data_IF_876308992726
#
_entry.id   IF_876308992726
#
_cell.length_a   1.000
_cell.length_b   1.000
_cell.length_c   1.000
_cell.angle_alpha   90.00
_cell.angle_beta   90.00
_cell.angle_gamma   90.00
#
_symmetry.space_group_name_H-M   'P 1'
#
loop_
_entity.id
_entity.type
_entity.pdbx_description
1 polymer ?
#
# COMPACT_ATOMS: atom_id res chain seq x y z
N UNK A 1 33.23 -67.19 5.79
CA UNK A 1 32.86 -66.98 5.77
C UNK A 1 32.84 -65.80 6.68
N UNK A 2 31.94 -64.54 6.84
CA UNK A 2 31.89 -63.56 7.27
C UNK A 2 30.52 -63.13 7.11
N UNK A 3 30.39 -62.48 8.49
CA UNK A 3 28.40 -61.82 8.90
C UNK A 3 28.13 -60.74 7.83
N UNK A 4 26.94 -60.61 7.91
CA UNK A 4 25.81 -59.69 7.48
C UNK A 4 25.69 -58.54 8.00
N UNK A 5 26.44 -57.28 7.82
CA UNK A 5 25.71 -56.08 8.39
C UNK A 5 23.99 -55.76 8.09
N UNK A 6 23.93 -55.61 9.33
CA UNK A 6 22.46 -54.74 9.48
C UNK A 6 22.61 -53.11 8.77
N UNK A 7 21.23 -53.04 8.84
CA UNK A 7 21.05 -51.55 8.11
C UNK A 7 19.92 -51.21 9.30
N UNK A 8 19.82 -49.61 9.21
CA UNK A 8 19.24 -48.46 9.99
C UNK A 8 19.79 -48.12 11.90
N UNK A 9 20.13 -47.31 12.30
CA UNK A 9 18.87 -45.92 12.29
C UNK A 9 19.90 -44.65 12.53
N UNK A 10 19.80 -43.61 11.24
CA UNK A 10 20.27 -42.13 12.11
C UNK A 10 19.33 -41.52 12.65
N UNK A 11 19.48 -41.51 14.06
CA UNK A 11 18.13 -40.24 14.76
C UNK A 11 18.64 -38.92 13.65
N UNK A 12 17.15 -38.61 13.29
CA UNK A 12 16.91 -37.47 13.02
C UNK A 12 16.52 -36.38 13.93
N UNK A 13 17.15 -35.71 14.88
CA UNK A 13 16.64 -34.88 15.70
C UNK A 13 15.74 -33.45 14.71
N UNK A 14 14.89 -33.15 15.48
CA UNK A 14 13.96 -31.83 14.31
C UNK A 14 15.05 -30.55 13.96
N UNK A 15 15.10 -30.74 12.87
CA UNK A 15 15.51 -29.92 12.11
C UNK A 15 14.13 -28.71 11.91
N UNK A 16 13.97 -27.91 12.95
CA UNK A 16 12.91 -26.69 12.93
C UNK A 16 13.59 -25.91 11.16
N UNK A 17 13.51 -26.46 9.99
CA UNK A 17 12.94 -25.25 9.31
C UNK A 17 12.03 -24.59 9.41
N UNK A 18 11.46 -23.28 9.27
CA UNK A 18 10.16 -22.52 9.89
C UNK A 18 9.76 -22.55 8.21
N UNK A 19 9.15 -23.38 7.53
CA UNK A 19 8.44 -24.09 6.73
C UNK A 19 7.43 -22.72 6.66
N UNK A 20 6.82 -22.05 6.14
CA UNK A 20 5.78 -21.09 6.15
C UNK A 20 4.37 -22.15 5.95
N UNK A 21 3.86 -21.79 6.88
CA UNK A 21 2.49 -22.55 6.91
C UNK A 21 1.43 -21.95 6.02
N UNK A 22 0.83 -22.86 5.34
CA UNK A 22 -0.24 -22.55 4.44
C UNK A 22 -0.91 -21.23 4.20
N UNK A 23 -1.44 -20.86 5.53
CA UNK A 23 -1.53 -19.48 5.69
C UNK A 23 -0.47 -18.19 5.31
N UNK A 24 0.64 -18.86 5.59
CA UNK A 24 1.65 -17.85 5.63
C UNK A 24 1.51 -17.88 3.89
N UNK A 25 2.10 -18.62 3.18
CA UNK A 25 2.11 -19.18 1.74
C UNK A 25 1.24 -18.42 0.85
N UNK A 26 -0.16 -18.52 1.45
CA UNK A 26 -1.66 -17.89 0.69
C UNK A 26 -1.18 -16.74 1.07
N UNK A 27 -0.49 -15.87 1.82
CA UNK A 27 -0.34 -14.29 2.10
C UNK A 27 0.92 -13.77 1.25
N UNK A 28 1.36 -14.42 0.84
CA UNK A 28 3.39 -14.36 0.29
C UNK A 28 4.00 -14.28 1.53
N UNK A 29 3.83 -14.50 2.97
CA UNK A 29 4.56 -14.10 4.22
C UNK A 29 5.85 -15.08 3.95
N UNK A 30 6.82 -14.64 4.64
CA UNK A 30 7.71 -15.44 4.91
C UNK A 30 7.22 -16.54 6.07
N UNK A 31 8.32 -17.44 6.22
CA UNK A 31 8.24 -18.17 7.84
C UNK A 31 8.50 -17.15 8.90
N UNK A 32 9.62 -16.33 8.77
CA UNK A 32 9.65 -15.60 10.33
C UNK A 32 8.85 -14.20 10.41
N UNK A 33 7.89 -13.67 9.46
CA UNK A 33 6.84 -12.79 9.69
C UNK A 33 5.94 -13.44 10.06
N UNK A 34 5.68 -14.71 9.46
CA UNK A 34 4.18 -15.50 10.38
C UNK A 34 4.72 -15.99 11.68
N UNK A 35 5.73 -16.03 11.88
CA UNK A 35 6.42 -16.67 13.47
C UNK A 35 6.18 -15.17 14.17
N UNK A 36 6.92 -14.15 14.03
CA UNK A 36 6.27 -12.63 14.44
C UNK A 36 4.73 -12.75 14.67
N UNK A 37 4.11 -12.76 13.78
CA UNK A 37 2.81 -12.47 14.00
C UNK A 37 2.15 -13.44 15.14
N UNK A 38 2.29 -14.44 14.91
CA UNK A 38 1.80 -15.66 16.05
C UNK A 38 2.11 -15.30 17.43
N UNK A 39 3.85 -14.84 17.57
CA UNK A 39 4.13 -14.05 18.89
C UNK A 39 3.22 -13.06 18.98
N UNK A 40 3.19 -12.05 18.25
CA UNK A 40 2.59 -10.56 18.58
C UNK A 40 1.17 -10.93 19.14
N UNK A 41 0.51 -11.80 18.16
CA UNK A 41 -1.00 -11.87 18.34
C UNK A 41 -1.19 -12.87 20.15
N UNK A 42 -0.39 -13.93 20.15
CA UNK A 42 -0.42 -14.44 21.24
C UNK A 42 0.24 -13.47 22.24
N UNK A 43 0.56 -12.55 22.51
CA UNK A 43 0.92 -11.84 23.67
C UNK A 43 -0.72 -11.00 24.18
N UNK A 44 -1.48 -10.67 23.33
CA UNK A 44 -2.14 -10.09 23.99
C UNK A 44 -3.78 -10.95 23.43
N UNK A 45 -3.60 -12.44 22.87
CA UNK A 45 -4.96 -12.75 22.84
C UNK A 45 -5.72 -13.39 24.08
N UNK A 46 -6.62 -13.59 23.93
CA UNK A 46 -7.52 -14.22 25.24
C UNK A 46 -8.56 -15.58 24.87
N UNK A 47 -8.63 -16.23 25.98
CA UNK A 47 -9.52 -17.63 25.29
C UNK A 47 -10.97 -16.93 26.06
N UNK A 48 -12.17 -17.12 24.92
CA UNK A 48 -13.31 -16.43 24.77
C UNK A 48 -14.06 -17.83 24.91
N UNK A 49 -15.04 -17.52 25.37
CA UNK A 49 -16.49 -19.35 25.58
C UNK A 49 -17.31 -19.30 24.12
N UNK A 50 -17.12 -17.80 23.43
CA UNK A 50 -17.82 -17.74 22.34
C UNK A 50 -16.80 -18.28 21.01
N UNK A 51 -15.90 -18.23 21.36
CA UNK A 51 -14.63 -18.35 20.38
C UNK A 51 -13.98 -19.89 21.18
N UNK A 52 -14.72 -20.62 21.76
CA UNK A 52 -13.78 -21.77 21.99
C UNK A 52 -12.90 -22.57 21.08
N UNK A 53 -13.51 -22.97 19.92
CA UNK A 53 -12.85 -23.30 18.49
C UNK A 53 -11.80 -22.88 18.04
N UNK A 54 -11.66 -21.55 18.41
CA UNK A 54 -10.10 -20.82 18.10
C UNK A 54 -8.84 -21.20 19.08
N UNK A 55 -8.12 -22.40 18.42
CA UNK A 55 -7.04 -22.39 19.48
C UNK A 55 -5.66 -21.81 19.87
N UNK A 56 -5.78 -20.30 18.98
CA UNK A 56 -5.02 -19.71 19.11
C UNK A 56 -5.58 -18.50 20.31
N UNK A 57 -7.26 -18.24 20.36
CA UNK A 57 -7.81 -17.38 21.62
C UNK A 57 -8.24 -16.29 20.22
N UNK A 58 -8.68 -15.06 20.84
CA UNK A 58 -9.42 -14.81 20.03
C UNK A 58 -8.79 -12.65 20.75
N UNK A 59 -8.39 -12.07 20.08
CA UNK A 59 -8.27 -10.41 20.07
C UNK A 59 -9.30 -9.81 20.78
N UNK A 60 -9.52 -8.90 21.51
CA UNK A 60 -10.19 -7.28 21.71
C UNK A 60 -10.15 -6.31 20.30
N UNK A 61 -10.88 -5.74 20.01
CA UNK A 61 -10.71 -4.63 19.06
C UNK A 61 -9.83 -3.63 19.72
N UNK A 62 -9.90 -3.32 20.54
CA UNK A 62 -9.00 -2.39 21.55
C UNK A 62 -7.43 -2.81 21.49
N UNK A 63 -7.22 -4.30 21.41
CA UNK A 63 -6.30 -4.59 21.43
C UNK A 63 -5.48 -5.10 19.98
N UNK A 64 -6.21 -4.62 19.09
CA UNK A 64 -5.61 -4.95 17.52
C UNK A 64 -4.44 -3.77 17.27
N UNK A 65 -4.29 -2.39 18.06
CA UNK A 65 -3.44 -1.66 17.89
C UNK A 65 -2.18 -1.85 18.51
N UNK A 66 -2.39 -2.76 19.92
CA UNK A 66 -1.13 -2.62 20.61
C UNK A 66 -0.58 -4.29 19.84
N UNK A 67 -0.82 -5.29 19.52
CA UNK A 67 -0.43 -6.14 18.54
C UNK A 67 0.14 -5.69 17.33
N UNK A 68 -0.44 -4.98 16.62
CA UNK A 68 0.31 -4.24 15.27
C UNK A 68 1.98 -3.27 16.21
N UNK A 69 1.60 -2.34 16.80
CA UNK A 69 2.78 -1.89 17.40
C UNK A 69 3.77 -2.82 17.89
N UNK A 70 3.26 -3.80 18.43
CA UNK A 70 4.52 -5.25 18.88
C UNK A 70 5.19 -5.69 17.33
N UNK A 71 5.10 -5.56 16.08
CA UNK A 71 5.22 -5.88 14.83
C UNK A 71 5.52 -4.69 14.10
N UNK A 72 5.82 -3.57 14.39
CA UNK A 72 6.07 -2.68 14.02
C UNK A 72 5.23 -2.30 12.87
N UNK A 73 4.52 -2.68 13.05
CA UNK A 73 3.21 -2.50 11.49
C UNK A 73 1.99 -0.69 12.15
N UNK A 74 2.07 -0.18 10.84
CA UNK A 74 1.10 1.14 10.79
C UNK A 74 -0.74 0.57 11.54
N UNK A 75 -1.04 1.54 12.15
CA UNK A 75 -2.50 1.27 12.44
C UNK A 75 -3.52 2.40 11.82
N UNK A 76 -4.32 1.79 11.29
CA UNK A 76 -5.97 2.71 11.36
C UNK A 76 -6.68 2.42 11.89
N UNK A 77 -7.85 3.35 12.39
CA UNK A 77 -8.96 2.95 12.46
C UNK A 77 -10.01 1.92 11.92
N UNK A 78 -10.02 2.58 10.50
CA UNK A 78 -10.22 1.70 9.37
C UNK A 78 -10.65 0.14 9.59
N UNK A 79 -9.56 -0.92 10.01
CA UNK A 79 -9.05 -1.79 9.91
C UNK A 79 -9.71 -2.42 10.84
N UNK A 80 -10.43 -2.05 11.55
CA UNK A 80 -11.54 -2.82 12.58
C UNK A 80 -12.71 -3.15 12.38
N UNK A 81 -13.21 -2.07 11.61
CA UNK A 81 -14.44 -2.54 10.80
C UNK A 81 -14.27 -3.30 9.49
N UNK A 82 -12.98 -3.47 9.33
CA UNK A 82 -12.68 -4.81 7.80
C UNK A 82 -12.32 -6.12 8.74
N UNK A 83 -11.86 -6.15 10.17
CA UNK A 83 -11.57 -7.23 11.14
C UNK A 83 -12.47 -8.08 11.89
N UNK A 84 -14.07 -6.74 12.30
CA UNK A 84 -14.97 -7.33 12.81
C UNK A 84 -16.25 -6.67 12.19
N UNK A 85 -16.53 -7.18 10.87
CA UNK A 85 -18.13 -6.64 10.40
C UNK A 85 -18.74 -6.70 10.69
N UNK A 86 -19.15 -8.01 11.78
CA UNK A 86 -20.31 -8.11 12.96
C UNK A 86 -20.15 -7.13 14.26
N UNK A 87 -19.11 -6.02 14.83
CA UNK A 87 -19.26 -5.76 15.80
C UNK A 87 -19.24 -6.30 16.67
N UNK A 88 -18.65 -7.46 16.55
CA UNK A 88 -18.76 -8.59 18.19
C UNK A 88 -17.85 -8.36 19.00
N UNK A 89 -16.31 -7.18 18.49
CA UNK A 89 -15.81 -6.67 19.39
C UNK A 89 -14.75 -7.79 19.56
N UNK A 90 -14.58 -9.01 19.06
CA UNK A 90 -13.62 -10.06 18.90
C UNK A 90 -12.57 -10.10 17.61
N UNK A 91 -11.89 -10.20 17.15
CA UNK A 91 -10.98 -10.55 16.35
C UNK A 91 -10.02 -12.11 15.99
N UNK A 92 -10.52 -12.46 15.07
CA UNK A 92 -9.89 -14.03 15.71
C UNK A 92 -8.50 -13.69 14.91
N UNK A 93 -7.72 -15.24 15.20
CA UNK A 93 -6.18 -15.12 14.54
C UNK A 93 -6.55 -15.07 13.23
N UNK A 94 -7.27 -15.91 12.44
CA UNK A 94 -7.24 -15.60 10.72
C UNK A 94 -7.40 -14.19 9.96
N UNK A 95 -8.13 -13.57 10.65
CA UNK A 95 -8.57 -12.13 10.35
C UNK A 95 -7.43 -11.45 10.48
N UNK A 96 -6.78 -11.42 11.56
CA UNK A 96 -5.66 -10.29 12.27
C UNK A 96 -4.52 -10.78 11.58
N UNK A 97 -4.17 -12.41 11.05
CA UNK A 97 -3.08 -12.76 10.11
C UNK A 97 -3.47 -12.30 8.79
N UNK A 98 -4.40 -12.22 8.44
CA UNK A 98 -4.25 -11.67 7.07
C UNK A 98 -4.45 -10.07 6.93
N UNK A 99 -4.77 -9.38 8.12
CA UNK A 99 -4.21 -8.07 8.02
C UNK A 99 -2.62 -7.55 7.48
N UNK A 100 -2.14 -8.89 8.81
CA UNK A 100 -0.86 -8.17 9.61
C UNK A 100 0.25 -8.49 8.44
N UNK A 101 -0.48 -9.53 7.50
CA UNK A 101 0.36 -10.23 6.11
C UNK A 101 0.28 -8.97 5.35
N UNK A 102 -0.98 -8.50 4.66
CA UNK A 102 -1.08 -7.57 3.50
C UNK A 102 0.19 -6.15 4.13
N UNK A 103 -0.19 -5.76 5.70
CA UNK A 103 0.65 -4.80 6.25
C UNK A 103 2.20 -4.97 5.81
N UNK A 104 2.36 -6.22 5.64
CA UNK A 104 4.26 -6.87 5.81
C UNK A 104 4.08 -6.99 4.15
N UNK A 105 3.49 -7.08 3.61
CA UNK A 105 3.90 -6.73 1.79
C UNK A 105 3.63 -5.02 1.81
N UNK A 106 2.71 -4.53 2.26
CA UNK A 106 3.18 -3.10 2.00
C UNK A 106 4.44 -2.40 2.76
N UNK A 107 4.72 -2.99 3.80
CA UNK A 107 6.17 -2.74 4.21
C UNK A 107 7.17 -2.80 3.52
N UNK A 108 7.46 -3.90 2.93
CA UNK A 108 8.46 -4.72 2.28
C UNK A 108 8.70 -3.82 1.07
N UNK A 109 7.01 -4.02 0.12
CA UNK A 109 6.88 -3.20 -0.80
C UNK A 109 6.36 -2.28 -1.35
N UNK A 110 6.50 -0.97 -0.39
CA UNK A 110 5.97 0.25 -0.48
C UNK A 110 5.88 0.72 -1.79
N UNK A 111 6.50 0.24 -2.75
CA UNK A 111 6.83 0.87 -4.33
C UNK A 111 6.35 -0.28 -5.44
N UNK A 112 5.94 -1.39 -5.11
CA UNK A 112 5.94 -2.18 -6.23
C UNK A 112 4.49 -2.91 -6.08
N UNK A 113 2.90 -1.78 -6.47
CA UNK A 113 1.69 -2.03 -6.33
C UNK A 113 1.86 -1.13 -7.68
N UNK A 114 2.84 -1.27 -8.71
CA UNK A 114 2.91 -1.36 -10.33
C UNK A 114 2.55 -2.57 -11.00
N UNK A 115 1.47 -3.26 -10.54
CA UNK A 115 1.20 -4.09 -12.06
C UNK A 115 -0.28 -4.66 -11.59
N UNK A 116 -1.35 -3.73 -12.49
CA UNK A 116 -2.72 -4.11 -12.22
C UNK A 116 -3.77 -4.13 -11.16
N UNK A 117 -3.84 -2.94 -10.67
CA UNK A 117 -4.92 -3.07 -9.93
C UNK A 117 -5.78 -1.29 -9.77
N UNK A 118 -6.26 -0.98 -10.92
CA UNK A 118 -7.29 0.03 -10.96
C UNK A 118 -7.41 1.04 -10.26
N UNK A 119 -6.14 1.92 -10.48
CA UNK A 119 -6.11 3.31 -9.39
C UNK A 119 -6.10 4.34 -10.28
N UNK A 120 -6.58 4.30 -10.99
CA UNK A 120 -7.17 4.95 -12.18
C UNK A 120 -7.47 6.98 -12.04
N UNK A 121 -7.90 6.67 -10.95
CA UNK A 121 -8.98 7.94 -10.55
C UNK A 121 -7.85 8.77 -9.05
N UNK A 122 -6.88 8.62 -8.86
CA UNK A 122 -6.06 8.90 -8.05
C UNK A 122 -4.50 9.22 -8.99
N UNK A 123 -4.34 10.67 -8.75
CA UNK A 123 -3.02 11.79 -9.37
C UNK A 123 -1.38 10.59 -9.05
N UNK A 124 -0.87 9.91 -9.40
CA UNK A 124 0.59 9.47 -9.29
C UNK A 124 1.43 10.24 -8.30
N UNK A 125 1.95 9.40 -7.62
CA UNK A 125 3.17 10.65 -6.37
C UNK A 125 3.86 11.28 -7.46
N UNK A 126 4.64 10.74 -8.49
CA UNK A 126 5.25 11.90 -9.75
C UNK A 126 4.49 12.63 -10.05
N UNK A 127 3.32 12.98 -10.66
CA UNK A 127 2.70 13.33 -11.00
C UNK A 127 2.13 14.79 -10.13
N UNK A 128 2.07 14.64 -8.77
CA UNK A 128 2.03 15.77 -7.71
C UNK A 128 3.31 15.79 -7.20
N UNK A 129 4.62 15.57 -7.57
CA UNK A 129 5.66 16.20 -7.62
C UNK A 129 6.01 16.96 -8.81
N UNK A 130 5.40 16.73 -9.92
CA UNK A 130 5.86 17.41 -10.95
C UNK A 130 4.76 18.52 -11.01
N UNK A 131 3.32 18.47 -10.51
CA UNK A 131 2.77 19.27 -10.11
C UNK A 131 3.12 20.65 -9.44
N UNK A 132 3.76 20.30 -8.18
CA UNK A 132 4.21 20.98 -7.22
C UNK A 132 5.52 21.65 -8.17
N UNK A 133 6.13 21.42 -8.87
CA UNK A 133 7.61 22.31 -9.31
C UNK A 133 6.90 23.32 -10.08
N UNK A 134 5.71 22.62 -11.06
CA UNK A 134 5.64 23.67 -12.00
C UNK A 134 4.38 25.15 -11.49
N UNK A 135 4.21 24.16 -10.32
CA UNK A 135 3.11 25.37 -9.34
C UNK A 135 3.99 26.62 -8.71
N UNK A 136 5.26 25.86 -8.41
CA UNK A 136 6.14 26.65 -7.14
C UNK A 136 5.73 26.18 -5.67
N UNK A 137 5.21 25.23 -5.31
CA UNK A 137 4.60 24.95 -4.14
C UNK A 137 3.46 26.05 -3.59
N UNK A 138 2.90 26.70 -4.51
CA UNK A 138 2.29 28.20 -4.06
C UNK A 138 0.75 27.73 -3.84
N UNK A 139 0.06 25.68 -3.95
CA UNK A 139 -0.83 25.28 -3.36
C UNK A 139 -2.44 25.88 -4.03
N UNK A 140 -2.00 25.90 -5.24
CA UNK A 140 -3.36 26.21 -6.46
C UNK A 140 -2.94 25.83 -7.75
N UNK A 141 -3.83 25.75 -9.20
CA UNK A 141 -3.70 25.36 -9.88
C UNK A 141 -2.31 25.64 -11.02
N UNK A 142 -1.94 24.74 -11.75
CA UNK A 142 -1.17 25.91 -12.74
C UNK A 142 -1.91 26.98 -13.63
N UNK A 143 -1.06 27.85 -13.05
CA UNK A 143 -1.60 29.53 -13.99
C UNK A 143 -0.70 29.67 -15.32
N UNK A 144 -1.04 30.53 -16.66
CA UNK A 144 -0.21 30.88 -17.15
C UNK A 144 0.99 31.83 -16.60
N UNK A 145 1.42 32.15 -15.80
CA UNK A 145 2.38 32.80 -15.43
C UNK A 145 3.57 31.60 -14.86
N UNK A 146 2.88 30.59 -14.62
CA UNK A 146 3.80 29.24 -14.54
C UNK A 146 4.08 28.50 -15.79
N UNK A 147 3.45 28.59 -16.40
CA UNK A 147 4.10 27.99 -17.73
C UNK A 147 4.77 28.98 -18.59
N UNK A 148 4.73 30.35 -18.38
CA UNK A 148 5.59 31.20 -19.03
C UNK A 148 7.19 31.16 -18.33
N UNK A 149 6.98 30.79 -16.99
CA UNK A 149 8.28 31.00 -16.16
C UNK A 149 9.04 29.72 -16.57
N UNK A 150 8.71 28.32 -17.21
CA UNK A 150 8.48 27.32 -17.43
C UNK A 150 9.09 27.40 -18.85
N UNK A 151 8.77 27.57 -19.37
CA UNK A 151 9.34 27.78 -20.95
C UNK A 151 10.54 28.79 -20.98
N UNK A 152 10.57 29.71 -20.05
CA UNK A 152 11.83 30.70 -19.91
C UNK A 152 12.78 30.00 -19.58
N UNK A 153 12.78 28.71 -18.47
CA UNK A 153 13.43 28.08 -17.81
C UNK A 153 13.99 27.52 -18.49
N UNK A 154 13.39 26.38 -19.76
CA UNK A 154 13.44 25.37 -20.75
C UNK A 154 14.74 26.52 -22.21
N UNK A 155 14.21 27.64 -22.18
CA UNK A 155 14.91 28.35 -23.14
C UNK A 155 13.84 28.31 -24.41
N UNK A 156 12.63 27.84 -24.46
CA UNK A 156 11.74 27.77 -25.38
C UNK A 156 11.23 28.92 -26.05
N UNK A 157 10.94 29.15 -26.68
CA UNK A 157 10.21 30.43 -27.11
C UNK A 157 9.05 30.20 -27.57
N UNK A 158 8.34 30.45 -26.44
CA UNK A 158 7.03 29.95 -27.08
C UNK A 158 5.48 30.98 -26.85
N UNK A 159 4.38 31.19 -27.60
CA UNK A 159 3.89 32.52 -27.46
C UNK A 159 2.74 32.38 -26.82
N UNK A 160 2.27 33.78 -26.00
CA UNK A 160 1.28 33.60 -24.95
C UNK A 160 -0.30 32.95 -25.40
N UNK A 161 -0.11 32.92 -27.10
CA UNK A 161 -1.54 32.23 -27.20
C UNK A 161 -1.24 30.87 -27.11
N UNK A 162 -0.44 30.19 -26.96
CA UNK A 162 0.08 28.74 -27.28
C UNK A 162 -0.30 28.51 -25.75
N UNK A 163 0.58 28.94 -25.05
CA UNK A 163 0.47 28.89 -23.20
C UNK A 163 -0.99 28.76 -23.60
N UNK A 164 -1.49 29.60 -23.25
CA UNK A 164 -3.35 29.60 -23.20
C UNK A 164 -3.57 28.40 -23.60
N UNK A 165 -3.48 28.16 -25.25
CA UNK A 165 -4.30 26.61 -25.56
C UNK A 165 -3.85 25.82 -24.34
N UNK A 166 -2.59 25.29 -24.39
CA UNK A 166 -2.38 24.37 -23.48
C UNK A 166 -2.69 24.38 -22.26
N UNK A 167 -2.95 25.26 -21.80
CA UNK A 167 -4.26 25.24 -20.04
C UNK A 167 -5.43 24.66 -20.87
N UNK A 168 -5.80 25.50 -21.81
CA UNK A 168 -7.54 25.19 -22.38
C UNK A 168 -7.64 23.55 -22.60
N UNK A 169 -6.20 23.25 -23.69
CA UNK A 169 -6.16 21.26 -23.91
C UNK A 169 -6.44 20.96 -22.11
N UNK A 170 -5.47 21.27 -21.26
CA UNK A 170 -5.28 20.57 -19.89
C UNK A 170 -6.45 20.39 -18.69
N UNK A 171 -7.27 21.59 -19.06
CA UNK A 171 -7.94 21.70 -18.02
C UNK A 171 -9.37 21.34 -19.01
N UNK A 172 -9.85 21.22 -20.14
CA UNK A 172 -11.05 20.76 -20.69
C UNK A 172 -11.82 21.99 -20.81
N UNK A 173 -11.62 22.92 -20.44
CA UNK A 173 -12.38 24.14 -20.49
C UNK A 173 -12.30 25.29 -21.75
N UNK A 174 -13.06 24.69 -22.63
CA UNK A 174 -13.28 25.36 -24.08
C UNK A 174 -14.30 26.74 -24.04
N UNK A 175 -14.55 27.52 -23.02
CA UNK A 175 -15.04 28.61 -23.13
C UNK A 175 -14.06 29.73 -23.28
N UNK A 176 -14.65 30.51 -23.52
CA UNK A 176 -13.87 32.22 -23.65
C UNK A 176 -13.30 32.64 -22.15
N UNK A 177 -12.04 32.10 -21.85
CA UNK A 177 -11.34 32.46 -20.94
C UNK A 177 -11.07 31.22 -19.89
N UNK A 178 -11.44 30.25 -20.25
CA UNK A 178 -11.12 29.02 -19.74
C UNK A 178 -9.44 28.61 -19.36
N UNK A 179 -8.82 29.24 -19.55
CA UNK A 179 -7.47 29.40 -19.38
C UNK A 179 -7.00 30.06 -18.07
N UNK A 180 -7.97 30.75 -18.07
CA UNK A 180 -8.35 31.46 -16.56
C UNK A 180 -8.50 30.87 -15.14
N UNK A 181 -8.89 29.63 -15.30
CA UNK A 181 -9.00 28.89 -14.28
C UNK A 181 -7.43 27.82 -13.96
N UNK A 182 -7.07 27.68 -14.75
CA UNK A 182 -5.55 27.42 -15.02
C UNK A 182 -5.56 25.54 -14.95
N UNK A 183 -5.18 24.71 -14.15
CA UNK A 183 -4.63 23.25 -14.60
C UNK A 183 -4.61 22.78 -13.06
N UNK A 184 -5.79 22.41 -12.65
CA UNK A 184 -5.59 21.49 -11.24
C UNK A 184 -4.66 20.19 -10.90
N UNK A 185 -4.50 19.53 -9.92
CA UNK A 185 -3.71 18.65 -10.18
C UNK A 185 -4.43 17.74 -10.52
N UNK A 186 -5.91 16.82 -10.94
CA UNK A 186 -6.11 15.99 -11.36
C UNK A 186 -6.07 16.02 -13.03
N UNK A 187 -6.34 17.32 -13.35
CA UNK A 187 -6.13 17.93 -14.49
C UNK A 187 -4.81 17.50 -15.47
N UNK A 188 -3.79 17.76 -14.62
CA UNK A 188 -2.73 17.63 -15.01
C UNK A 188 -1.83 16.33 -14.86
N UNK A 189 -2.27 15.33 -13.87
CA UNK A 189 -2.12 14.03 -13.63
C UNK A 189 -2.82 13.06 -15.27
N UNK A 190 -4.00 13.56 -15.34
CA UNK A 190 -4.87 13.13 -16.34
C UNK A 190 -4.18 13.43 -17.91
N UNK A 191 -3.44 15.02 -18.13
CA UNK A 191 -2.91 15.06 -19.04
C UNK A 191 -1.45 13.97 -19.30
N UNK A 192 -0.67 13.56 -17.80
CA UNK A 192 0.52 13.42 -17.82
C UNK A 192 0.32 11.84 -18.12
N UNK A 193 -1.23 11.13 -17.58
CA UNK A 193 -1.21 10.02 -18.44
C UNK A 193 -1.31 9.67 -19.63
N UNK A 194 -2.10 10.41 -20.51
CA UNK A 194 -2.83 11.19 -21.69
C UNK A 194 -1.21 10.91 -22.56
N UNK A 195 -0.42 11.59 -22.13
CA UNK A 195 1.10 11.73 -22.83
C UNK A 195 2.15 10.67 -22.51
N UNK A 196 1.35 9.92 -22.35
CA UNK A 196 2.43 8.40 -22.00
C UNK A 196 3.92 8.91 -20.94
N UNK A 197 4.39 9.30 -19.82
CA UNK A 197 4.84 9.90 -18.91
C UNK A 197 4.70 8.85 -18.19
N UNK A 198 3.62 8.04 -17.52
CA UNK A 198 3.92 7.80 -16.87
C UNK A 198 2.96 5.76 -16.85
N UNK A 199 3.05 5.74 -18.45
CA UNK A 199 2.16 4.22 -18.38
C UNK A 199 2.88 3.19 -19.78
#
# INVERSE_FOLDING_TARGET
>A
MAPKRKQTTAVAGPSTTHRASKLAKEHNITGLQESSIREAYSLFAIQHPNFAEERQGVLRGGDVRRCLLALNLPYSADYLSALDPDASGFVTFDAFFGLAALLYNDKENPDEDDEEGSADDEPSTEAQEAFRLFNRNTGGPITLSHLRRVARELREDVDEATLQAMLVEANGEAEEGGWKAGVSLEEFDAVMKRAGVFG
#
